data_IF_885060421821
#
_entry.id   IF_885060421821
#
_cell.length_a   1.000
_cell.length_b   1.000
_cell.length_c   1.000
_cell.angle_alpha   90.00
_cell.angle_beta   90.00
_cell.angle_gamma   90.00
#
_symmetry.space_group_name_H-M   'P 1'
#
loop_
_entity.id
_entity.type
_entity.pdbx_description
1 polymer ?
#
# COMPACT_ATOMS: atom_id res chain seq x y z
N UNK A 1 -21.58 15.54 -5.93
CA UNK A 1 -22.25 14.10 -6.22
C UNK A 1 -21.57 13.01 -5.93
N UNK A 2 -22.22 12.05 -5.27
CA UNK A 2 -21.41 10.82 -4.64
C UNK A 2 -21.40 10.20 -6.18
N UNK A 3 -19.75 9.17 -5.61
CA UNK A 3 -19.61 8.24 -6.15
C UNK A 3 -20.45 7.24 -5.64
N UNK A 4 -21.26 5.79 -6.18
CA UNK A 4 -21.67 4.92 -6.04
C UNK A 4 -20.44 4.51 -5.49
N UNK A 5 -20.79 3.81 -4.30
CA UNK A 5 -19.76 2.41 -3.27
C UNK A 5 -19.20 0.98 -4.28
N UNK A 6 -18.21 0.90 -5.00
CA UNK A 6 -17.78 -0.11 -5.93
C UNK A 6 -16.75 -0.97 -4.87
N UNK A 7 -16.80 -1.23 -3.64
CA UNK A 7 -16.30 -1.98 -2.84
C UNK A 7 -16.96 -3.03 -2.26
N UNK A 8 -16.91 -4.33 -2.09
CA UNK A 8 -17.91 -5.04 -1.25
C UNK A 8 -16.89 -5.78 0.07
N UNK A 9 -17.90 -5.16 1.16
CA UNK A 9 -17.07 -5.78 2.61
C UNK A 9 -16.96 -7.21 2.52
N UNK A 10 -18.23 -7.80 2.13
CA UNK A 10 -17.34 -9.32 1.87
C UNK A 10 -16.87 -9.95 1.07
N UNK A 11 -15.90 -8.91 -0.02
CA UNK A 11 -15.16 -10.02 -0.11
C UNK A 11 -14.10 -10.30 0.31
N UNK A 12 -13.12 -11.97 0.37
CA UNK A 12 -12.07 -12.03 1.69
C UNK A 12 -10.62 -11.16 1.12
N UNK A 13 -10.65 -10.71 0.10
CA UNK A 13 -9.01 -10.26 -0.86
C UNK A 13 -9.45 -8.77 0.28
N UNK A 14 -10.57 -8.05 0.30
CA UNK A 14 -10.64 -6.72 0.79
C UNK A 14 -10.77 -6.52 2.45
N UNK A 15 -11.06 -7.82 3.05
CA UNK A 15 -10.99 -7.77 4.06
C UNK A 15 -9.35 -8.16 4.49
N UNK A 16 -9.01 -8.98 4.15
CA UNK A 16 -7.46 -8.77 4.38
C UNK A 16 -7.02 -7.99 3.99
N UNK A 17 -6.38 -7.09 3.27
CA UNK A 17 -6.08 -5.95 2.93
C UNK A 17 -6.44 -5.12 4.15
N UNK A 18 -7.95 -5.09 4.43
CA UNK A 18 -8.07 -4.15 5.38
C UNK A 18 -7.12 -4.47 7.15
N UNK A 19 -7.43 -5.59 7.72
CA UNK A 19 -6.26 -6.06 8.67
C UNK A 19 -4.89 -5.92 7.97
N UNK A 20 -5.01 -5.82 7.30
CA UNK A 20 -3.31 -5.50 6.96
C UNK A 20 -2.88 -3.64 7.33
N UNK A 21 -3.61 -2.99 6.44
CA UNK A 21 -3.31 -1.76 6.53
C UNK A 21 -4.13 -1.00 7.80
N UNK A 22 -5.10 -1.64 8.69
CA UNK A 22 -5.59 -1.14 9.83
C UNK A 22 -4.78 -1.83 10.98
N UNK A 23 -3.63 -2.79 10.97
CA UNK A 23 -2.45 -2.99 11.97
C UNK A 23 -1.37 -1.47 12.29
N UNK A 24 -1.55 -0.86 10.69
CA UNK A 24 -0.41 -0.43 11.04
C UNK A 24 -1.31 0.89 12.37
N UNK A 25 -0.28 1.96 12.48
CA UNK A 25 -0.49 3.01 13.53
C UNK A 25 -0.81 4.16 13.18
N UNK A 26 -2.06 4.79 13.47
CA UNK A 26 -2.79 5.58 13.71
C UNK A 26 -3.43 5.59 11.86
N UNK A 27 -3.44 4.50 11.07
CA UNK A 27 -4.20 4.37 9.94
C UNK A 27 -5.85 4.11 10.45
N UNK A 28 -6.48 4.74 9.36
CA UNK A 28 -8.18 4.88 9.53
C UNK A 28 -8.51 4.61 8.10
N UNK A 29 -9.81 3.92 8.06
CA UNK A 29 -10.09 3.75 6.71
C UNK A 29 -10.94 4.88 6.26
N UNK A 30 -11.35 5.30 5.11
CA UNK A 30 -12.13 6.41 5.01
C UNK A 30 -12.87 5.48 3.26
N UNK A 31 -14.37 5.94 3.11
CA UNK A 31 -14.74 6.01 1.79
C UNK A 31 -14.70 7.47 0.67
N UNK A 32 -13.98 7.21 -0.49
CA UNK A 32 -13.64 8.11 -0.89
C UNK A 32 -14.03 7.64 -2.77
N UNK A 33 -14.63 8.33 -3.36
CA UNK A 33 -14.96 7.95 -4.86
C UNK A 33 -15.11 6.84 -5.05
N UNK A 34 -15.87 6.50 -4.01
CA UNK A 34 -16.82 5.08 -4.46
C UNK A 34 -15.67 3.68 -3.76
N UNK A 35 -14.35 4.09 -3.60
CA UNK A 35 -13.44 2.94 -2.72
C UNK A 35 -13.40 3.41 -1.35
N UNK A 36 -12.37 2.02 -1.29
CA UNK A 36 -12.12 2.25 0.44
C UNK A 36 -10.68 2.80 0.10
N UNK A 37 -10.31 3.97 1.15
CA UNK A 37 -8.82 4.60 1.51
C UNK A 37 -8.65 4.32 2.72
N UNK A 38 -6.96 4.36 2.69
CA UNK A 38 -6.19 3.97 3.83
C UNK A 38 -5.73 4.89 4.08
N UNK A 39 -5.47 5.81 5.02
CA UNK A 39 -5.08 7.33 5.57
C UNK A 39 -4.47 7.13 6.45
N UNK A 40 -3.59 7.78 7.35
CA UNK A 40 -2.99 7.90 8.34
C UNK A 40 -3.32 9.59 9.30
N UNK A 41 -3.52 9.19 10.20
CA UNK A 41 -3.78 10.39 11.15
C UNK A 41 -3.06 11.25 11.22
N UNK A 42 -2.85 12.38 11.03
CA UNK A 42 -2.00 13.53 10.94
C UNK A 42 -0.92 13.54 9.81
N UNK A 43 -1.21 12.72 8.54
CA UNK A 43 -0.57 12.43 7.33
C UNK A 43 -1.91 12.13 6.21
N UNK A 44 -1.62 11.61 5.42
CA UNK A 44 -1.97 11.42 4.18
C UNK A 44 -2.45 10.23 3.83
N UNK A 45 -3.15 9.88 2.62
CA UNK A 45 -3.97 8.64 1.93
C UNK A 45 -2.46 7.76 1.63
N UNK A 46 -2.07 6.63 1.64
CA UNK A 46 -1.26 5.45 1.31
C UNK A 46 -1.95 4.43 -0.01
N UNK A 47 -2.91 4.31 0.63
CA UNK A 47 -3.53 2.96 -0.20
C UNK A 47 -4.96 3.19 -0.31
N UNK A 48 -5.82 2.92 -1.75
CA UNK A 48 -6.88 2.71 -2.53
C UNK A 48 -7.69 2.05 -3.01
N UNK A 49 -8.39 1.19 -2.67
CA UNK A 49 -9.03 0.00 -3.66
C UNK A 49 -9.40 0.55 -4.90
N UNK A 50 -9.46 -0.56 -6.02
CA UNK A 50 -9.58 -0.59 -7.16
C UNK A 50 -10.62 -1.69 -7.71
N UNK A 51 -11.74 -1.34 -7.53
CA UNK A 51 -12.89 -2.62 -7.82
C UNK A 51 -13.60 -2.50 -8.90
N UNK A 52 -12.70 -2.71 -9.99
CA UNK A 52 -13.43 -2.46 -11.27
C UNK A 52 -13.62 -1.04 -11.30
N UNK A 53 -12.80 -0.22 -10.56
CA UNK A 53 -13.11 1.31 -11.09
C UNK A 53 -12.31 2.02 -12.49
N UNK A 54 -13.73 2.63 -12.63
CA UNK A 54 -13.77 2.89 -14.30
C UNK A 54 -13.15 2.19 -15.28
N UNK A 55 -14.07 0.77 -14.81
CA UNK A 55 -14.34 -0.57 -15.44
C UNK A 55 -12.63 -0.94 -16.01
N UNK A 56 -12.06 -0.90 -14.92
CA UNK A 56 -10.53 -1.28 -15.03
C UNK A 56 -10.79 -2.98 -15.28
N UNK A 57 -11.28 -3.46 -14.78
CA UNK A 57 -11.27 -5.40 -15.31
C UNK A 57 -10.92 -6.17 -14.11
N UNK A 58 -10.46 -5.31 -13.25
CA UNK A 58 -9.72 -6.53 -11.79
C UNK A 58 -9.94 -5.40 -10.62
N UNK A 59 -9.67 -6.38 -9.38
CA UNK A 59 -9.94 -5.76 -8.57
C UNK A 59 -8.23 -5.88 -7.43
N UNK A 60 -8.03 -4.25 -7.02
CA UNK A 60 -6.38 -3.96 -7.01
C UNK A 60 -6.79 -3.12 -5.53
N UNK A 61 -5.47 -2.87 -5.30
CA UNK A 61 -5.06 -1.53 -4.46
C UNK A 61 -4.12 -0.82 -5.00
N UNK A 62 -4.32 0.32 -5.09
CA UNK A 62 -3.25 1.33 -5.42
C UNK A 62 -2.52 1.76 -4.49
N UNK A 63 -1.03 1.42 -3.95
CA UNK A 63 -0.51 1.88 -2.95
C UNK A 63 0.85 3.53 -3.46
N UNK A 64 0.53 4.00 -2.69
CA UNK A 64 1.79 4.46 -2.59
C UNK A 64 3.30 4.16 -2.64
N UNK A 65 4.02 4.78 -3.39
CA UNK A 65 5.65 3.53 -3.16
C UNK A 65 6.97 4.55 -3.60
N UNK A 66 7.94 4.27 -3.10
CA UNK A 66 8.98 5.13 -3.26
C UNK A 66 9.71 5.15 -4.82
N UNK A 67 10.51 6.05 -4.83
CA UNK A 67 10.97 6.37 -6.26
C UNK A 67 11.45 5.06 -6.98
N UNK A 68 11.17 4.81 -8.08
CA UNK A 68 11.59 3.39 -9.10
C UNK A 68 10.68 2.19 -8.75
N UNK A 69 10.35 2.07 -7.22
CA UNK A 69 9.47 0.91 -6.80
C UNK A 69 8.07 0.70 -8.04
N UNK A 70 7.47 1.59 -8.63
CA UNK A 70 6.47 1.10 -9.26
C UNK A 70 7.20 0.48 -10.96
N UNK A 71 8.28 1.07 -11.20
CA UNK A 71 8.63 0.71 -12.39
C UNK A 71 9.55 -0.64 -11.83
N UNK A 72 9.94 -1.36 -10.58
CA UNK A 72 10.47 -2.27 -10.52
C UNK A 72 9.22 -3.49 -10.84
N UNK A 73 8.10 -3.04 -10.26
CA UNK A 73 7.24 -3.85 -9.87
C UNK A 73 6.55 -4.14 -11.04
N UNK A 74 6.10 -3.11 -11.79
CA UNK A 74 5.26 -3.68 -13.09
C UNK A 74 6.29 -4.12 -14.30
N UNK A 75 7.99 -4.02 -14.21
CA UNK A 75 9.18 -4.55 -14.68
C UNK A 75 8.96 -6.00 -14.58
N UNK A 76 8.96 -6.28 -13.67
CA UNK A 76 8.62 -7.47 -12.59
C UNK A 76 8.01 -8.61 -12.79
N UNK A 77 6.12 -7.95 -13.25
CA UNK A 77 5.29 -8.55 -13.38
C UNK A 77 4.35 -7.96 -13.65
N UNK A 78 3.89 -7.85 -15.17
CA UNK A 78 2.64 -7.00 -15.90
C UNK A 78 1.75 -7.53 -15.47
N UNK A 79 1.42 -8.91 -15.11
CA UNK A 79 -0.11 -9.43 -14.80
C UNK A 79 -0.49 -9.09 -13.25
N UNK A 80 0.18 -8.89 -12.21
CA UNK A 80 0.24 -8.32 -11.28
C UNK A 80 0.48 -7.32 -10.58
N UNK A 81 0.98 -6.57 -11.32
CA UNK A 81 1.46 -4.90 -11.01
C UNK A 81 1.04 -4.30 -12.17
N UNK A 82 0.68 -2.66 -11.94
CA UNK A 82 0.40 -1.96 -13.03
C UNK A 82 0.53 -0.27 -12.95
N UNK A 83 0.59 0.46 -13.69
CA UNK A 83 0.96 2.01 -13.34
C UNK A 83 -0.71 2.29 -13.07
N UNK A 84 -1.36 2.69 -12.06
CA UNK A 84 -2.70 3.20 -11.54
C UNK A 84 -2.84 4.49 -12.27
N UNK A 85 -4.47 4.74 -13.21
CA UNK A 85 -4.59 5.87 -13.32
C UNK A 85 -4.28 6.99 -12.43
N UNK A 86 -4.92 8.29 -12.49
CA UNK A 86 -4.45 9.30 -12.03
C UNK A 86 -3.09 9.35 -11.09
N UNK A 87 -2.39 8.20 -10.47
CA UNK A 87 -1.77 8.45 -9.63
C UNK A 87 -0.14 7.62 -9.97
N UNK A 88 -0.88 7.54 -11.44
CA UNK A 88 1.14 7.07 -11.49
C UNK A 88 1.84 7.40 -11.65
N UNK A 89 1.80 8.85 -12.28
CA UNK A 89 2.52 9.63 -12.37
C UNK A 89 3.03 10.21 -11.27
N UNK A 90 2.49 9.62 -9.70
CA UNK A 90 3.10 10.16 -8.94
C UNK A 90 4.42 8.67 -7.88
N UNK A 91 4.13 8.10 -9.36
CA UNK A 91 5.28 6.72 -8.67
C UNK A 91 3.80 5.95 -7.57
N UNK A 92 2.86 5.98 -7.92
CA UNK A 92 1.95 5.11 -6.99
C UNK A 92 1.70 3.45 -7.95
N UNK A 93 1.56 2.43 -7.76
CA UNK A 93 1.65 1.34 -8.22
C UNK A 93 0.20 0.16 -7.65
N UNK A 94 -0.19 -0.05 -8.84
CA UNK A 94 -1.43 -0.76 -8.29
C UNK A 94 -1.19 -1.90 -8.65
N UNK A 95 -1.63 -2.68 -7.39
CA UNK A 95 -1.64 -4.49 -6.74
C UNK A 95 -2.83 -5.17 -6.90
N UNK A 96 -2.74 -6.16 -7.93
CA UNK A 96 -4.06 -7.11 -8.33
C UNK A 96 -3.99 -7.92 -6.44
N UNK A 97 -5.10 -7.90 -6.66
CA UNK A 97 -5.55 -8.95 -5.10
C UNK A 97 -6.49 -9.76 -5.62
N UNK A 98 -6.71 -9.82 -6.72
CA UNK A 98 -7.78 -10.72 -7.32
C UNK A 98 -6.79 -11.67 -8.58
N UNK A 99 -5.90 -11.78 -8.42
CA UNK A 99 -4.92 -12.54 -9.12
C UNK A 99 -3.68 -12.77 -8.68
N UNK A 100 -3.48 -14.11 -7.98
CA UNK A 100 -2.08 -14.73 -7.85
C UNK A 100 -0.82 -13.64 -6.47
N UNK A 101 -2.54 -13.06 -5.95
CA UNK A 101 -1.55 -12.09 -4.41
C UNK A 101 -0.80 -12.93 -3.82
N UNK A 102 0.57 -12.01 -3.29
CA UNK A 102 1.50 -12.80 -2.38
C UNK A 102 1.58 -11.83 -1.35
N UNK A 103 0.65 -11.70 -0.40
CA UNK A 103 0.12 -10.84 0.57
C UNK A 103 1.72 -10.86 1.69
N UNK A 104 2.48 -11.41 1.93
CA UNK A 104 3.25 -10.91 2.80
C UNK A 104 4.16 -9.88 1.66
N UNK A 105 4.39 -9.99 0.52
CA UNK A 105 4.95 -8.82 -0.32
C UNK A 105 4.03 -7.42 -0.61
N UNK A 106 2.90 -7.92 -0.63
CA UNK A 106 1.78 -6.52 -0.79
C UNK A 106 2.15 -6.29 0.69
N UNK A 107 2.00 -6.66 1.78
CA UNK A 107 1.94 -6.17 3.00
C UNK A 107 3.02 -5.46 3.16
N UNK A 108 4.96 -5.54 2.42
CA UNK A 108 5.60 -4.63 2.54
C UNK A 108 5.50 -3.81 1.98
N UNK A 109 4.80 -3.63 0.57
CA UNK A 109 4.60 -2.70 -0.12
C UNK A 109 3.84 -1.97 0.57
N UNK A 110 2.64 -2.09 0.88
CA UNK A 110 1.96 -0.87 1.98
C UNK A 110 2.56 -0.55 3.27
N UNK A 111 2.93 -1.39 3.90
CA UNK A 111 4.24 -0.43 4.40
C UNK A 111 5.19 0.55 4.43
N UNK A 112 5.65 0.51 3.12
CA UNK A 112 6.56 1.30 3.09
C UNK A 112 5.44 2.64 2.36
N UNK A 113 4.34 2.47 1.84
CA UNK A 113 3.76 3.38 1.27
C UNK A 113 3.38 4.04 2.67
N UNK A 114 3.06 2.99 3.47
CA UNK A 114 2.64 3.97 5.19
C UNK A 114 4.12 4.64 5.49
N UNK A 115 5.04 4.23 5.68
CA UNK A 115 5.50 4.98 5.59
C UNK A 115 6.21 6.73 5.21
N UNK A 116 5.77 6.30 3.98
CA UNK A 116 5.70 7.92 3.18
C UNK A 116 4.82 8.81 3.27
N UNK A 117 3.43 8.25 3.99
CA UNK A 117 2.72 9.05 4.57
C UNK A 117 2.45 9.74 5.75
N UNK A 118 3.32 8.61 6.79
CA UNK A 118 3.22 9.02 8.63
C UNK A 118 3.76 10.20 8.84
N UNK A 119 3.37 10.70 9.48
CA UNK A 119 4.29 11.69 10.38
C UNK A 119 5.14 11.11 10.37
N UNK A 120 6.22 11.94 11.01
CA UNK A 120 7.41 11.94 11.74
C UNK A 120 7.46 10.14 13.09
N UNK A 121 6.75 10.75 14.03
CA UNK A 121 6.15 9.80 14.92
C UNK A 121 5.69 8.55 14.48
N UNK A 122 4.85 8.81 13.59
CA UNK A 122 4.27 7.40 13.47
C UNK A 122 5.33 6.70 12.89
N UNK A 123 6.19 6.94 11.83
CA UNK A 123 7.29 6.33 11.16
C UNK A 123 8.30 5.68 12.19
N UNK A 124 8.24 6.29 13.06
CA UNK A 124 9.35 5.59 14.09
C UNK A 124 8.85 4.90 14.81
N UNK A 125 7.80 4.76 15.16
CA UNK A 125 7.03 3.34 16.09
C UNK A 125 6.90 2.62 15.00
N UNK A 126 6.26 2.62 13.66
CA UNK A 126 6.30 1.45 12.86
C UNK A 126 7.59 0.80 12.43
N UNK A 127 8.66 1.68 12.55
CA UNK A 127 10.37 1.05 12.17
C UNK A 127 10.69 0.32 13.31
N UNK A 128 10.61 0.80 14.64
CA UNK A 128 10.57 -0.12 15.75
C UNK A 128 9.53 -0.80 16.43
N UNK A 129 8.19 -1.05 15.55
CA UNK A 129 7.53 -1.86 16.48
C UNK A 129 7.90 -3.39 16.32
N UNK A 130 8.49 -3.90 15.67
CA UNK A 130 8.61 -5.40 15.68
C UNK A 130 10.02 -5.69 16.14
N UNK A 131 11.05 -4.09 16.18
CA UNK A 131 11.67 -4.41 17.13
C UNK A 131 12.17 -3.70 18.05
N UNK A 132 12.58 -4.01 19.10
CA UNK A 132 12.81 -3.48 20.45
C UNK A 132 13.64 -1.81 20.00
N UNK A 133 14.39 -1.92 20.29
CA UNK A 133 15.20 -2.01 20.02
C UNK A 133 16.04 -1.28 19.83
N UNK A 134 16.17 -1.72 19.67
CA UNK A 134 17.73 -1.10 18.88
C UNK A 134 17.90 -0.74 19.01
N UNK A 135 17.70 -0.53 18.62
CA UNK A 135 18.33 -0.53 17.88
C UNK A 135 19.08 -0.04 17.98
N UNK A 136 18.92 0.28 17.28
CA UNK A 136 19.56 0.84 17.69
C UNK A 136 20.94 1.27 16.38
N UNK A 137 21.32 0.63 16.22
CA UNK A 137 21.87 1.61 15.75
C UNK A 137 21.74 1.40 14.87
N UNK A 138 22.10 2.10 14.51
CA UNK A 138 21.58 2.52 13.30
C UNK A 138 22.32 2.30 12.62
N UNK A 139 22.58 2.35 12.40
CA UNK A 139 22.39 2.86 11.55
C UNK A 139 22.75 2.02 10.35
N UNK A 140 22.80 1.82 10.44
CA UNK A 140 23.46 0.93 9.62
C UNK A 140 22.50 1.01 8.21
N UNK A 141 22.23 1.42 7.56
CA UNK A 141 21.26 1.76 6.60
C UNK A 141 21.43 1.06 6.04
N UNK A 142 21.26 0.75 5.59
CA UNK A 142 20.85 0.18 4.87
C UNK A 142 20.14 0.01 4.37
N UNK A 143 20.09 0.34 4.22
CA UNK A 143 19.41 0.46 3.69
C UNK A 143 18.53 0.04 2.94
N UNK A 144 18.00 -0.20 2.61
CA UNK A 144 17.73 -0.52 1.82
C UNK A 144 16.98 -2.18 1.26
N UNK A 145 16.48 -2.72 2.00
CA UNK A 145 16.40 -4.31 2.46
C UNK A 145 14.83 -4.12 2.04
N UNK A 146 13.96 -2.72 1.64
CA UNK A 146 12.57 -3.20 1.20
C UNK A 146 12.86 -3.38 -0.50
N UNK A 147 13.61 -2.55 -0.54
CA UNK A 147 13.89 -2.99 -2.45
C UNK A 147 14.24 -4.33 -2.60
N UNK A 148 14.62 -5.47 -1.69
CA UNK A 148 15.17 -6.79 -2.13
C UNK A 148 14.06 -7.05 -2.16
N UNK A 149 12.70 -6.85 -1.39
CA UNK A 149 12.01 -7.42 -1.40
C UNK A 149 10.82 -6.91 -2.41
N UNK A 150 10.80 -6.30 -3.21
CA UNK A 150 10.11 -5.74 -4.43
C UNK A 150 10.68 -6.49 -5.60
N UNK A 151 12.12 -7.23 -5.57
CA UNK A 151 12.36 -8.09 -6.54
C UNK A 151 11.76 -9.46 -6.81
N UNK A 152 11.05 -9.86 -5.71
CA UNK A 152 10.94 -11.17 -5.79
C UNK A 152 9.54 -11.57 -6.56
#
# INVERSE_FOLDING_TARGET
MAHPRMYDDSNPAIERLREICLALPKVFEKEAWGECTFRVTGGSMFAMTDNNHHSSGHVAVWVKAPAMVQEILVGSDQKRFFVPPYMGKQGWVGVRIDYKVKWDQLAAILKDGYLMSAPKKSRTRASTGAAPKRAAKPSRPIKTPSRIRYET
#
